data_IF_552383805883
#
_entry.id   IF_552383805883
#
_cell.length_a   1.000
_cell.length_b   1.000
_cell.length_c   1.000
_cell.angle_alpha   90.00
_cell.angle_beta   90.00
_cell.angle_gamma   90.00
#
_symmetry.space_group_name_H-M   'P 1'
#
loop_
_entity.id
_entity.type
_entity.pdbx_description
1 polymer ?
#
# COMPACT_ATOMS: atom_id res chain seq x y z
N UNK A 1 -3.42 -33.38 17.19
CA UNK A 1 -4.80 -32.98 16.66
C UNK A 1 -5.01 -32.34 15.46
N UNK A 2 -4.96 -32.66 14.70
CA UNK A 2 -4.87 -32.46 13.30
C UNK A 2 -6.22 -31.94 12.86
N UNK A 3 -6.01 -30.87 13.09
CA UNK A 3 -7.46 -29.43 12.14
C UNK A 3 -7.03 -29.59 10.63
N UNK A 4 -7.43 -30.54 9.87
CA UNK A 4 -7.27 -30.27 8.52
C UNK A 4 -7.62 -29.32 7.77
N UNK A 5 -7.27 -28.84 6.71
CA UNK A 5 -6.89 -27.51 6.01
C UNK A 5 -7.92 -27.75 4.89
N UNK A 6 -9.18 -28.51 5.53
CA UNK A 6 -10.58 -28.45 4.62
C UNK A 6 -10.98 -26.90 4.67
N UNK A 7 -10.84 -26.82 3.72
CA UNK A 7 -11.72 -24.98 3.12
C UNK A 7 -12.79 -25.40 2.97
N UNK A 8 -13.40 -24.47 4.08
CA UNK A 8 -15.07 -24.83 4.25
C UNK A 8 -16.02 -24.33 2.70
N UNK A 9 -16.35 -24.84 2.03
CA UNK A 9 -17.30 -24.55 0.70
C UNK A 9 -18.31 -23.51 1.19
N UNK A 10 -18.21 -22.51 1.73
CA UNK A 10 -19.03 -21.21 1.87
C UNK A 10 -19.63 -20.85 0.55
N UNK A 11 -21.19 -21.06 0.43
CA UNK A 11 -22.16 -20.67 -0.92
C UNK A 11 -22.58 -19.66 -0.86
N UNK A 12 -21.07 -18.82 -1.09
CA UNK A 12 -20.65 -17.47 -1.73
C UNK A 12 -20.76 -17.58 -3.42
N UNK A 13 -21.13 -16.43 -3.82
CA UNK A 13 -21.19 -16.08 -5.16
C UNK A 13 -20.05 -15.27 -6.00
N UNK A 14 -18.49 -16.16 -5.61
CA UNK A 14 -17.68 -15.84 -5.80
C UNK A 14 -16.49 -16.30 -7.07
N UNK A 15 -15.96 -15.85 -7.54
CA UNK A 15 -15.57 -16.99 -8.72
C UNK A 15 -14.67 -18.19 -8.56
N UNK A 16 -14.48 -18.94 -8.94
CA UNK A 16 -14.10 -20.20 -8.92
C UNK A 16 -12.45 -20.05 -8.98
N UNK A 17 -11.92 -20.88 -8.19
CA UNK A 17 -10.44 -20.68 -8.11
C UNK A 17 -9.77 -21.96 -8.29
N UNK A 18 -8.13 -22.26 -9.02
CA UNK A 18 -7.91 -23.62 -8.69
C UNK A 18 -7.13 -24.16 -7.08
N UNK A 19 -7.98 -23.82 -6.24
CA UNK A 19 -7.54 -24.17 -5.10
C UNK A 19 -7.05 -24.90 -4.57
N UNK A 20 -7.19 -26.52 -4.97
CA UNK A 20 -6.78 -27.69 -4.97
C UNK A 20 -5.09 -27.82 -5.52
N UNK A 21 -4.90 -27.08 -6.55
CA UNK A 21 -3.63 -27.01 -6.90
C UNK A 21 -2.62 -25.90 -6.04
N UNK A 22 -3.13 -24.98 -5.42
CA UNK A 22 -2.25 -23.81 -4.93
C UNK A 22 -1.57 -24.63 -3.51
N UNK A 23 -0.30 -24.24 -3.71
CA UNK A 23 1.13 -24.75 -2.73
C UNK A 23 0.91 -23.76 -1.51
N UNK A 24 0.64 -24.13 -0.21
CA UNK A 24 1.33 -22.93 0.67
C UNK A 24 2.28 -23.72 1.04
N UNK A 25 3.15 -22.16 1.42
CA UNK A 25 4.71 -22.52 1.75
C UNK A 25 5.25 -21.52 3.05
N UNK A 26 5.94 -22.37 3.73
CA UNK A 26 6.00 -20.73 5.54
C UNK A 26 7.37 -19.76 4.62
N UNK A 27 7.22 -18.95 4.79
CA UNK A 27 8.29 -18.08 4.46
C UNK A 27 8.27 -17.08 5.36
N UNK A 28 9.47 -16.02 6.02
CA UNK A 28 9.78 -15.25 6.99
C UNK A 28 10.39 -14.30 6.55
N UNK A 29 10.15 -13.36 7.50
CA UNK A 29 11.40 -12.02 7.57
C UNK A 29 11.14 -11.78 9.31
N UNK A 30 11.99 -10.46 9.09
CA UNK A 30 11.96 -9.81 10.33
C UNK A 30 11.40 -8.27 10.61
N UNK A 31 11.33 -7.71 11.53
CA UNK A 31 10.40 -7.02 11.45
C UNK A 31 11.55 -5.60 11.05
N UNK A 32 11.46 -5.11 10.21
CA UNK A 32 12.68 -4.16 9.33
C UNK A 32 12.69 -2.46 10.26
N UNK A 33 14.04 -1.93 10.65
CA UNK A 33 14.08 -0.70 10.93
C UNK A 33 13.65 0.29 10.13
N UNK A 34 13.05 1.71 10.77
CA UNK A 34 13.09 2.62 9.88
C UNK A 34 14.29 2.58 9.00
N UNK A 35 14.18 3.35 7.27
CA UNK A 35 14.99 3.30 6.20
C UNK A 35 15.20 5.13 6.59
N UNK A 36 16.62 5.03 7.17
CA UNK A 36 17.50 6.28 6.78
C UNK A 36 17.85 6.54 5.36
N UNK A 37 18.06 7.42 4.89
CA UNK A 37 19.46 7.89 3.80
C UNK A 37 20.22 8.84 4.05
N UNK A 38 20.85 9.10 3.37
CA UNK A 38 22.15 10.01 3.58
C UNK A 38 22.13 11.41 3.84
N UNK A 39 20.57 11.57 3.26
CA UNK A 39 19.87 13.47 3.63
C UNK A 39 18.93 12.86 4.67
N UNK A 40 19.25 14.07 5.20
CA UNK A 40 17.36 14.21 6.56
C UNK A 40 16.46 14.56 5.77
N UNK A 41 16.45 15.12 4.95
CA UNK A 41 15.68 16.07 3.87
C UNK A 41 14.96 15.03 3.08
N UNK A 42 13.88 14.93 2.87
CA UNK A 42 13.13 14.72 1.47
C UNK A 42 12.62 15.66 0.84
N UNK A 43 13.03 16.26 -0.41
CA UNK A 43 12.42 17.76 -1.52
C UNK A 43 11.06 17.15 -2.02
N UNK A 44 10.33 17.63 -1.91
CA UNK A 44 9.01 17.55 -1.76
C UNK A 44 9.03 18.21 -3.85
N UNK A 45 7.71 18.19 -4.56
CA UNK A 45 7.58 18.20 -5.74
C UNK A 45 6.97 19.92 -5.77
N UNK A 46 7.00 20.46 -4.60
CA UNK A 46 7.23 22.10 -4.25
C UNK A 46 8.66 22.73 -3.92
N UNK A 47 9.46 22.03 -3.91
CA UNK A 47 10.73 22.61 -4.02
C UNK A 47 11.16 22.71 -2.36
N UNK A 48 10.57 22.18 -1.84
CA UNK A 48 10.50 22.20 -0.23
C UNK A 48 10.86 20.96 0.23
N UNK A 49 12.42 21.22 0.94
CA UNK A 49 13.35 19.90 1.78
C UNK A 49 12.21 20.09 3.25
N UNK A 50 11.85 18.68 3.59
CA UNK A 50 11.14 18.29 4.64
C UNK A 50 12.12 16.99 5.13
N UNK A 51 11.66 17.31 7.20
CA UNK A 51 12.68 16.18 7.86
C UNK A 51 11.30 15.43 8.30
N UNK A 52 10.67 13.93 7.85
CA UNK A 52 9.50 13.66 7.90
C UNK A 52 9.50 12.04 8.18
N UNK A 53 8.79 11.02 9.02
CA UNK A 53 9.31 9.67 9.24
C UNK A 53 9.12 8.98 7.83
N UNK A 54 9.15 8.09 7.50
CA UNK A 54 9.55 7.70 6.14
C UNK A 54 8.35 6.31 6.62
N UNK A 55 9.77 4.88 5.49
CA UNK A 55 9.40 3.78 5.58
C UNK A 55 10.00 3.14 6.15
N UNK A 56 9.54 1.46 6.66
CA UNK A 56 10.31 1.12 7.49
C UNK A 56 9.69 0.90 9.06
N UNK A 57 10.09 -0.12 9.57
CA UNK A 57 9.69 -0.09 11.10
C UNK A 57 8.32 -0.49 11.35
N UNK A 58 7.66 -0.03 12.62
CA UNK A 58 6.46 -0.30 13.09
C UNK A 58 6.03 1.47 13.14
N UNK A 59 4.72 1.35 12.67
CA UNK A 59 4.09 2.42 12.73
C UNK A 59 2.70 2.71 13.65
N UNK A 60 2.80 2.91 14.72
CA UNK A 60 1.92 2.58 16.14
C UNK A 60 0.93 3.36 15.87
N UNK A 61 0.46 4.42 15.23
CA UNK A 61 -0.30 5.14 15.14
C UNK A 61 -1.09 5.01 13.58
N UNK A 62 -1.04 3.95 12.59
CA UNK A 62 -1.06 3.95 11.60
C UNK A 62 -1.68 2.76 11.07
N UNK A 63 -2.49 2.56 10.68
CA UNK A 63 -2.80 0.67 9.81
C UNK A 63 -4.06 0.94 8.95
N UNK A 64 -4.33 -0.47 8.29
CA UNK A 64 -5.33 -0.42 7.10
C UNK A 64 -6.46 0.27 8.16
N UNK A 65 -7.56 1.10 7.38
CA UNK A 65 -8.77 1.51 7.32
C UNK A 65 -8.38 3.52 7.85
N UNK A 66 -7.27 3.60 8.16
CA UNK A 66 -7.03 4.66 8.61
C UNK A 66 -6.59 5.78 6.90
N UNK A 67 -6.46 6.98 7.02
CA UNK A 67 -6.63 8.28 6.11
C UNK A 67 -4.54 8.08 5.99
N UNK A 68 -4.41 7.82 4.25
CA UNK A 68 -3.15 7.97 4.02
C UNK A 68 -2.93 9.29 3.02
N UNK A 69 -3.89 10.10 3.44
CA UNK A 69 -2.91 11.38 2.56
C UNK A 69 -2.65 12.33 3.43
N UNK A 70 -2.35 13.39 3.26
CA UNK A 70 -1.78 14.26 3.76
C UNK A 70 -1.24 14.27 5.31
N UNK A 71 -0.45 13.09 6.02
CA UNK A 71 0.29 12.95 6.87
C UNK A 71 1.44 13.54 7.08
N UNK A 72 1.94 14.00 8.37
CA UNK A 72 3.56 14.36 8.23
C UNK A 72 4.67 13.60 7.98
N UNK A 73 4.70 12.61 6.72
CA UNK A 73 5.28 11.50 6.65
C UNK A 73 5.63 11.15 5.12
N UNK A 74 6.62 10.75 4.79
CA UNK A 74 6.42 10.10 3.54
C UNK A 74 6.76 9.14 3.35
N UNK A 75 5.76 8.36 2.53
CA UNK A 75 5.84 6.75 2.19
C UNK A 75 5.56 6.10 3.54
N UNK A 76 4.90 6.38 3.80
CA UNK A 76 4.30 6.08 5.98
C UNK A 76 3.78 4.81 5.44
N UNK A 77 4.59 3.57 6.15
CA UNK A 77 3.81 2.24 5.82
C UNK A 77 2.98 1.43 7.24
N UNK A 78 2.18 1.30 7.15
CA UNK A 78 0.72 0.88 8.21
C UNK A 78 1.56 -0.35 8.73
N UNK A 79 1.13 0.22 10.44
CA UNK A 79 1.69 -1.83 10.88
C UNK A 79 2.98 -1.72 11.06
N UNK A 80 3.30 -3.12 10.31
CA UNK A 80 4.69 -3.65 10.29
C UNK A 80 5.73 -3.98 9.04
N UNK A 81 6.56 -2.98 9.09
CA UNK A 81 7.41 -3.66 7.88
C UNK A 81 7.98 -5.08 7.63
N UNK A 82 8.36 -5.76 7.50
CA UNK A 82 9.29 -7.11 7.41
C UNK A 82 10.42 -6.50 5.70
N UNK A 83 11.49 -7.10 6.69
CA UNK A 83 12.68 -7.54 5.68
C UNK A 83 12.92 -8.70 5.83
N UNK A 84 13.93 -9.63 4.68
CA UNK A 84 14.45 -10.64 5.20
C UNK A 84 15.90 -10.51 4.99
N UNK A 85 16.76 -10.40 6.34
CA UNK A 85 18.22 -9.77 5.94
C UNK A 85 19.36 -10.85 5.75
N UNK A 86 18.58 -12.09 5.93
CA UNK A 86 19.22 -13.48 5.59
C UNK A 86 19.73 -13.86 4.38
N UNK A 87 20.53 -14.82 4.87
CA UNK A 87 21.61 -15.13 3.54
C UNK A 87 21.34 -16.75 3.21
N UNK A 88 21.03 -17.13 1.96
CA UNK A 88 21.10 -18.70 1.99
C UNK A 88 21.97 -19.34 1.07
N UNK A 89 22.25 -20.56 1.14
CA UNK A 89 23.52 -20.91 0.62
C UNK A 89 23.68 -20.96 -0.39
N UNK A 90 22.07 -21.33 -1.69
CA UNK A 90 21.96 -21.06 -3.24
C UNK A 90 21.26 -19.64 -3.21
N UNK A 91 22.02 -19.00 -4.41
CA UNK A 91 21.07 -17.93 -4.86
C UNK A 91 21.61 -16.60 -4.52
N UNK A 92 21.12 -15.55 -5.25
CA UNK A 92 21.95 -13.79 -4.76
C UNK A 92 22.07 -13.33 -3.42
N UNK A 93 22.32 -12.61 -3.45
CA UNK A 93 22.75 -12.02 -2.07
C UNK A 93 21.24 -11.32 -1.51
N UNK A 94 20.36 -10.89 -2.20
CA UNK A 94 19.12 -10.60 -1.34
C UNK A 94 17.91 -11.53 -1.86
N UNK A 95 18.61 -13.18 -2.27
CA UNK A 95 17.40 -13.89 -2.39
C UNK A 95 16.32 -13.81 -1.63
N UNK A 96 16.65 -14.14 -0.33
CA UNK A 96 15.59 -14.47 0.78
C UNK A 96 14.69 -13.72 0.87
N UNK A 97 15.13 -12.16 0.46
CA UNK A 97 13.88 -10.97 0.44
C UNK A 97 13.43 -10.84 -0.71
N UNK A 98 13.92 -11.39 -1.66
CA UNK A 98 13.03 -11.54 -3.04
C UNK A 98 12.31 -12.69 -2.93
N UNK A 99 12.52 -14.15 -2.26
CA UNK A 99 11.82 -14.99 -1.95
C UNK A 99 10.42 -14.64 -1.26
N UNK A 100 10.94 -13.39 0.09
CA UNK A 100 9.82 -13.06 1.16
C UNK A 100 8.90 -11.71 -0.08
N UNK A 101 9.25 -11.11 -0.56
CA UNK A 101 8.59 -10.29 -1.27
C UNK A 101 7.85 -11.16 -2.46
N UNK A 102 8.02 -11.57 -3.39
CA UNK A 102 7.34 -12.96 -4.12
C UNK A 102 6.32 -13.61 -3.70
N UNK A 103 6.27 -14.32 -2.92
CA UNK A 103 5.53 -15.22 -2.24
C UNK A 103 4.77 -14.53 -0.91
N UNK A 104 4.67 -13.44 -0.19
CA UNK A 104 3.70 -13.17 0.57
C UNK A 104 2.36 -12.18 -0.30
N UNK A 105 1.93 -13.12 -0.27
CA UNK A 105 0.32 -12.46 -0.47
C UNK A 105 -0.57 -11.99 0.28
N UNK A 106 -1.41 -10.56 -0.59
CA UNK A 106 -2.00 -9.80 0.57
C UNK A 106 -3.67 -11.02 0.91
N UNK A 107 -3.62 -10.86 2.32
CA UNK A 107 -4.39 -11.52 3.14
C UNK A 107 -3.91 -12.61 3.37
N UNK A 108 -2.51 -13.53 3.67
CA UNK A 108 -1.83 -14.03 4.45
C UNK A 108 -1.90 -13.89 5.90
N UNK A 109 -1.76 -15.13 6.59
CA UNK A 109 -1.47 -15.35 7.68
C UNK A 109 0.30 -14.85 7.96
N UNK A 110 0.17 -14.03 9.19
CA UNK A 110 1.34 -13.61 9.57
C UNK A 110 1.28 -14.28 11.06
N UNK A 111 2.37 -14.41 11.56
CA UNK A 111 2.33 -15.03 12.67
C UNK A 111 3.85 -14.76 13.05
N UNK A 112 4.18 -13.92 14.45
CA UNK A 112 5.21 -13.24 15.19
C UNK A 112 5.81 -14.76 15.56
N UNK A 113 6.98 -15.31 15.42
CA UNK A 113 7.78 -16.31 16.04
C UNK A 113 8.76 -16.34 16.95
N UNK A 114 9.00 -14.90 17.35
CA UNK A 114 10.38 -14.42 18.90
C UNK A 114 9.30 -13.28 19.43
N UNK A 115 10.29 -13.32 20.54
CA UNK A 115 10.36 -11.73 21.04
C UNK A 115 8.99 -12.10 21.69
N UNK A 116 8.61 -10.93 22.57
CA UNK A 116 7.72 -10.80 23.30
C UNK A 116 5.62 -10.85 22.91
N UNK A 117 5.90 -11.00 21.69
CA UNK A 117 4.81 -11.23 21.28
C UNK A 117 4.37 -12.44 20.33
N UNK A 118 5.27 -13.01 20.32
CA UNK A 118 5.35 -14.49 19.96
C UNK A 118 4.33 -15.36 20.05
N UNK A 119 3.80 -15.92 18.97
CA UNK A 119 2.38 -16.32 18.97
C UNK A 119 1.26 -15.58 18.38
N UNK A 120 1.19 -14.08 18.50
CA UNK A 120 0.06 -13.04 17.77
C UNK A 120 0.17 -13.73 16.51
N UNK A 121 -1.06 -13.42 15.88
CA UNK A 121 -1.10 -13.44 14.55
C UNK A 121 -1.82 -11.80 13.84
N UNK A 122 -1.38 -11.41 12.87
CA UNK A 122 -1.51 -10.49 11.76
C UNK A 122 -2.01 -11.25 10.45
N UNK A 123 -1.82 -10.09 9.66
CA UNK A 123 -2.16 -10.67 8.19
C UNK A 123 -2.04 -9.45 7.61
N UNK A 124 -0.59 -10.11 6.30
CA UNK A 124 -0.16 -9.05 4.56
C UNK A 124 -0.95 -8.19 4.48
N UNK A 125 -0.77 -7.11 4.32
CA UNK A 125 -2.02 -6.22 3.60
C UNK A 125 -1.22 -5.56 2.45
N UNK A 126 0.06 -6.00 2.04
CA UNK A 126 1.07 -5.40 0.91
C UNK A 126 2.22 -5.38 1.19
N UNK A 127 2.81 -4.62 0.04
CA UNK A 127 4.40 -5.00 -0.90
C UNK A 127 4.94 -3.02 -1.15
N UNK A 128 5.79 -2.88 -0.67
CA UNK A 128 6.46 -1.86 -1.12
C UNK A 128 7.93 -2.16 -1.66
N UNK A 129 7.85 -1.96 -2.99
CA UNK A 129 8.72 -1.94 -3.77
C UNK A 129 10.10 -1.37 -3.75
N UNK A 130 11.04 -1.76 -3.93
CA UNK A 130 12.70 -0.64 -4.23
C UNK A 130 13.19 -0.84 -2.47
N UNK A 131 12.14 -0.24 -1.45
CA UNK A 131 12.63 -0.35 -0.05
C UNK A 131 12.48 -1.98 0.09
N UNK A 132 11.69 -2.62 -0.69
CA UNK A 132 11.35 -4.51 -0.76
C UNK A 132 10.74 -4.32 0.84
N UNK A 133 10.05 -4.59 1.46
CA UNK A 133 9.15 -4.92 2.53
C UNK A 133 8.01 -4.93 2.11
N UNK A 134 7.77 -6.31 2.82
CA UNK A 134 6.06 -6.86 3.12
C UNK A 134 5.89 -6.28 4.22
N UNK A 135 4.53 -5.51 4.07
CA UNK A 135 3.51 -5.20 4.93
C UNK A 135 2.66 -5.86 6.04
N UNK A 136 2.59 -6.26 7.34
CA UNK A 136 1.76 -6.65 7.77
C UNK A 136 0.71 -5.97 9.08
N UNK A 137 -0.38 -6.45 9.36
CA UNK A 137 -1.33 -5.38 10.20
C UNK A 137 -1.70 -6.54 10.92
N UNK A 138 -1.48 -5.96 12.56
CA UNK A 138 -1.59 -6.76 13.83
C UNK A 138 -2.17 -5.30 14.63
N UNK A 139 -3.04 -5.97 15.83
CA UNK A 139 -3.81 -5.23 16.76
C UNK A 139 -2.74 -4.76 17.45
N UNK A 140 -3.27 -3.31 17.88
CA UNK A 140 -2.79 -2.17 18.40
C UNK A 140 -2.03 -2.23 19.08
N UNK A 141 -2.36 -3.15 20.68
CA UNK A 141 -1.78 -3.68 21.42
C UNK A 141 -0.94 -4.43 21.42
N UNK A 142 -0.70 -5.75 20.00
CA UNK A 142 0.52 -6.35 19.84
C UNK A 142 1.32 -5.17 19.52
N UNK A 143 1.21 -4.28 18.12
CA UNK A 143 1.90 -2.88 17.71
C UNK A 143 2.88 -2.40 18.32
N UNK A 144 2.30 -1.47 20.13
CA UNK A 144 3.19 -1.18 20.79
C UNK A 144 3.83 -2.06 21.52
N UNK A 145 4.13 -3.36 21.27
CA UNK A 145 4.66 -4.43 22.01
C UNK A 145 5.98 -4.95 21.30
N UNK A 146 5.89 -5.29 19.87
CA UNK A 146 6.79 -5.98 18.93
C UNK A 146 7.75 -4.81 19.24
N UNK A 147 9.20 -5.76 18.96
CA UNK A 147 10.24 -5.19 18.53
C UNK A 147 11.08 -5.22 17.31
N UNK A 148 11.66 -4.22 16.72
CA UNK A 148 12.45 -4.36 15.64
C UNK A 148 13.25 -5.83 15.68
N UNK A 149 13.30 -6.39 14.77
CA UNK A 149 14.52 -7.28 14.77
C UNK A 149 13.43 -8.95 14.87
N UNK A 150 12.33 -8.92 15.57
CA UNK A 150 11.02 -9.98 15.80
C UNK A 150 11.07 -10.44 14.49
N UNK A 151 11.40 -11.87 14.46
CA UNK A 151 10.68 -12.57 13.19
C UNK A 151 9.27 -12.83 13.28
N UNK A 152 8.60 -12.61 12.01
CA UNK A 152 7.34 -13.13 11.65
C UNK A 152 7.56 -14.55 10.32
N UNK A 153 6.53 -15.24 10.54
CA UNK A 153 6.23 -16.22 9.69
C UNK A 153 5.03 -16.20 8.74
N UNK A 154 5.12 -16.20 7.79
CA UNK A 154 3.75 -16.16 6.77
C UNK A 154 3.55 -17.43 6.28
N UNK A 155 2.52 -17.90 6.14
CA UNK A 155 1.99 -19.02 5.00
C UNK A 155 1.72 -18.20 4.32
N UNK A 156 2.83 -18.12 3.31
CA UNK A 156 2.39 -17.98 1.83
C UNK A 156 1.51 -18.89 1.41
N UNK A 157 0.43 -18.65 0.50
CA UNK A 157 -0.52 -18.74 -0.43
C UNK A 157 -1.22 -18.23 -0.96
N UNK A 158 -1.27 -18.55 -2.62
CA UNK A 158 -1.41 -17.46 -3.88
C UNK A 158 -1.09 -17.27 -4.79
N UNK A 159 0.11 -17.93 -4.64
CA UNK A 159 1.38 -17.81 -5.91
C UNK A 159 0.79 -18.71 -6.98
N UNK A 160 0.50 -18.95 -8.10
CA UNK A 160 -0.21 -19.59 -9.02
C UNK A 160 -1.98 -19.37 -9.31
N UNK A 161 -2.31 -18.84 -8.44
CA UNK A 161 -3.46 -18.76 -8.21
C UNK A 161 -4.32 -18.21 -9.83
N UNK A 162 -5.13 -18.65 -10.44
CA UNK A 162 -6.04 -18.87 -11.51
C UNK A 162 -7.60 -18.96 -11.26
N UNK A 163 -8.29 -17.95 -12.55
CA UNK A 163 -9.50 -18.05 -12.33
C UNK A 163 -10.06 -18.64 -13.35
N UNK A 164 -10.24 -19.91 -13.58
CA UNK A 164 -10.36 -20.83 -15.20
C UNK A 164 -11.56 -20.76 -15.71
N UNK A 165 -12.62 -20.29 -15.47
CA UNK A 165 -13.26 -19.49 -16.05
C UNK A 165 -13.28 -17.85 -16.59
N UNK A 166 -12.30 -17.96 -16.12
CA UNK A 166 -11.67 -15.98 -17.08
C UNK A 166 -10.37 -16.02 -17.10
N UNK A 167 -9.87 -16.93 -17.80
CA UNK A 167 -8.15 -16.99 -18.33
C UNK A 167 -7.32 -15.51 -19.22
N UNK A 168 -8.35 -14.54 -18.96
CA UNK A 168 -7.76 -13.49 -19.40
C UNK A 168 -7.47 -12.50 -18.48
N UNK A 169 -7.92 -12.88 -16.83
CA UNK A 169 -7.39 -12.29 -15.78
C UNK A 169 -6.56 -12.80 -15.40
N UNK A 170 -5.57 -11.79 -14.66
CA UNK A 170 -4.26 -12.40 -14.11
C UNK A 170 -4.67 -12.00 -12.65
N UNK A 171 -3.89 -13.29 -11.38
CA UNK A 171 -4.45 -12.72 -10.17
C UNK A 171 -3.01 -12.83 -9.82
N UNK A 172 -2.65 -11.56 -9.45
CA UNK A 172 -1.44 -11.29 -8.73
C UNK A 172 -1.23 -10.93 -7.10
N UNK A 173 -0.07 -11.46 -6.43
CA UNK A 173 0.03 -10.90 -4.42
C UNK A 173 -1.44 -11.38 -3.84
N UNK A 174 -2.36 -12.30 -4.62
CA UNK A 174 -3.52 -12.02 -3.98
C UNK A 174 -3.99 -13.74 -3.39
N UNK A 175 -4.10 -14.03 -1.71
CA UNK A 175 -4.22 -14.52 -1.16
C UNK A 175 -5.93 -15.14 -1.66
N UNK A 176 -5.85 -16.91 -1.92
CA UNK A 176 -7.52 -16.87 -2.23
C UNK A 176 -8.52 -16.60 -0.58
N UNK A 177 -7.76 -16.73 0.61
CA UNK A 177 -8.39 -16.08 1.49
C UNK A 177 -8.97 -14.01 1.08
N UNK A 178 -8.65 -13.73 0.65
CA UNK A 178 -8.75 -12.05 0.23
C UNK A 178 -9.75 -12.62 -1.24
N UNK A 179 -9.47 -12.91 -2.39
CA UNK A 179 -10.62 -13.17 -3.03
C UNK A 179 -11.99 -13.80 -2.93
N UNK A 180 -12.07 -14.55 -1.67
CA UNK A 180 -13.41 -15.39 -1.20
C UNK A 180 -14.28 -14.05 -0.10
N UNK A 181 -13.52 -13.29 0.04
CA UNK A 181 -13.99 -12.30 1.43
C UNK A 181 -14.24 -10.67 0.05
N UNK A 182 -13.47 -10.28 -0.78
CA UNK A 182 -13.27 -9.19 -1.36
C UNK A 182 -15.26 -8.81 -1.79
N UNK A 183 -15.71 -10.32 -2.21
CA UNK A 183 -17.48 -10.03 -2.64
C UNK A 183 -17.25 -9.41 -4.20
N UNK A 184 -16.55 -10.46 -5.13
CA UNK A 184 -16.22 -9.86 -6.12
C UNK A 184 -17.27 -11.07 -6.76
N UNK A 185 -18.17 -10.81 -7.83
CA UNK A 185 -19.21 -11.28 -8.37
C UNK A 185 -19.12 -11.93 -9.71
N UNK A 186 -19.49 -12.83 -10.46
CA UNK A 186 -19.22 -13.14 -11.54
C UNK A 186 -21.26 -13.03 -11.85
N UNK A 187 -20.65 -12.48 -13.30
CA UNK A 187 -22.45 -12.02 -13.64
C UNK A 187 -21.93 -11.26 -15.11
N UNK A 188 -22.82 -12.52 -16.22
CA UNK A 188 -22.84 -12.47 -17.43
C UNK A 188 -21.53 -12.34 -18.00
N UNK A 189 -20.90 -12.94 -17.92
CA UNK A 189 -19.18 -13.44 -18.25
C UNK A 189 -18.32 -12.78 -17.46
N UNK A 190 -18.90 -11.27 -17.02
CA UNK A 190 -17.94 -10.46 -16.51
C UNK A 190 -17.41 -10.64 -14.85
N UNK A 191 -16.41 -10.02 -14.25
CA UNK A 191 -16.26 -10.60 -12.84
C UNK A 191 -16.43 -9.04 -12.41
N UNK A 192 -17.45 -8.72 -11.66
CA UNK A 192 -17.34 -7.14 -10.66
C UNK A 192 -16.88 -7.10 -9.71
N UNK A 193 -16.05 -6.29 -9.52
CA UNK A 193 -14.87 -6.22 -8.09
C UNK A 193 -14.91 -4.91 -7.64
N UNK A 194 -15.37 -5.08 -6.51
CA UNK A 194 -15.60 -4.04 -5.88
C UNK A 194 -14.08 -3.36 -4.94
N UNK A 195 -14.53 -1.69 -5.47
CA UNK A 195 -13.75 -0.61 -5.61
C UNK A 195 -13.89 0.46 -4.84
N UNK A 196 -13.02 0.93 -4.05
CA UNK A 196 -13.36 2.42 -3.96
C UNK A 196 -13.21 3.87 -4.47
N UNK A 197 -12.25 3.38 -5.50
CA UNK A 197 -11.84 4.94 -6.47
C UNK A 197 -11.28 4.34 -7.52
N UNK A 198 -12.05 4.72 -8.51
CA UNK A 198 -10.89 4.67 -10.05
C UNK A 198 -9.69 5.45 -10.14
N UNK A 199 -8.62 5.36 -10.38
CA UNK A 199 -7.34 5.80 -10.72
C UNK A 199 -7.11 6.35 -12.43
N UNK A 200 -6.93 7.52 -13.06
CA UNK A 200 -6.82 7.37 -14.64
C UNK A 200 -5.02 7.30 -14.39
N UNK A 201 -4.54 5.84 -15.45
CA UNK A 201 -3.30 5.38 -15.28
C UNK A 201 -2.25 6.61 -15.75
N UNK A 202 -2.33 8.31 -16.15
CA UNK A 202 -1.76 9.26 -16.54
C UNK A 202 -1.45 9.88 -15.15
N UNK A 203 -1.97 9.27 -14.05
CA UNK A 203 -1.36 9.71 -12.35
C UNK A 203 -0.64 8.22 -11.74
N UNK A 204 -0.22 7.54 -12.54
CA UNK A 204 0.73 6.43 -11.64
C UNK A 204 1.61 7.11 -12.07
N UNK A 205 3.00 6.56 -11.24
CA UNK A 205 4.53 7.45 -11.32
C UNK A 205 5.46 6.36 -10.80
N UNK A 206 6.02 6.42 -9.66
CA UNK A 206 7.04 5.69 -9.12
C UNK A 206 7.00 3.95 -9.12
N UNK A 207 7.67 2.91 -9.93
CA UNK A 207 7.24 1.79 -10.06
C UNK A 207 6.93 1.27 -11.53
N UNK A 208 6.53 2.32 -12.44
CA UNK A 208 6.69 2.40 -13.63
C UNK A 208 7.67 1.83 -14.18
N UNK A 209 7.87 0.47 -15.25
CA UNK A 209 9.02 0.56 -16.09
C UNK A 209 9.52 -1.02 -15.06
N UNK A 210 9.35 -1.01 -13.74
CA UNK A 210 9.77 -2.63 -13.33
C UNK A 210 9.25 -3.59 -13.74
N UNK A 211 9.98 -4.76 -13.88
CA UNK A 211 9.90 -6.25 -15.29
C UNK A 211 9.09 -6.80 -14.57
N UNK A 212 8.63 -6.58 -13.27
CA UNK A 212 7.60 -7.68 -12.54
C UNK A 212 6.19 -6.64 -11.23
N UNK A 213 5.28 -7.35 -11.45
CA UNK A 213 4.54 -7.01 -10.47
C UNK A 213 4.17 -7.43 -9.34
N UNK A 214 4.63 -8.58 -9.15
CA UNK A 214 4.98 -9.86 -7.96
C UNK A 214 5.51 -9.11 -6.66
N UNK A 215 6.57 -7.84 -6.57
CA UNK A 215 7.21 -7.92 -5.71
C UNK A 215 7.50 -6.27 -5.41
N UNK A 216 6.42 -5.99 -5.37
CA UNK A 216 6.08 -4.39 -5.00
C UNK A 216 5.22 -3.81 -5.15
N UNK A 217 4.93 -2.33 -5.45
CA UNK A 217 4.00 -1.06 -6.13
C UNK A 217 4.19 -0.80 -6.76
N UNK A 218 2.95 0.35 -7.24
CA UNK A 218 3.54 1.11 -7.82
C UNK A 218 2.15 2.90 -7.71
N UNK A 219 2.91 3.94 -7.65
CA UNK A 219 2.35 4.84 -6.74
C UNK A 219 1.47 6.10 -7.71
N UNK A 220 0.51 6.43 -7.12
CA UNK A 220 -0.89 7.00 -7.38
C UNK A 220 -0.33 8.97 -6.91
N UNK A 221 0.02 9.48 -7.84
CA UNK A 221 0.82 10.74 -8.02
C UNK A 221 -0.51 12.10 -7.58
N UNK A 222 -0.63 12.65 -6.60
CA UNK A 222 -1.72 13.69 -6.01
C UNK A 222 -0.99 15.07 -6.26
N UNK A 223 0.11 15.30 -6.85
CA UNK A 223 0.20 16.56 -7.47
C UNK A 223 -0.35 17.60 -8.20
N UNK A 224 -1.50 16.65 -8.78
CA UNK A 224 -2.46 17.65 -9.59
C UNK A 224 -3.82 17.69 -8.85
N UNK A 225 -3.91 18.60 -8.35
CA UNK A 225 -5.03 18.50 -7.22
C UNK A 225 -6.74 18.87 -8.27
N UNK A 226 -6.72 18.98 -9.68
CA UNK A 226 -7.83 19.33 -10.27
C UNK A 226 -8.24 17.70 -10.16
N UNK A 227 -7.21 16.84 -11.10
CA UNK A 227 -7.44 15.37 -11.35
C UNK A 227 -7.94 14.93 -9.67
N UNK A 228 -7.03 15.12 -8.58
CA UNK A 228 -7.26 14.85 -7.64
C UNK A 228 -8.47 14.85 -6.82
N UNK A 229 -9.40 16.18 -7.16
CA UNK A 229 -10.37 16.25 -6.71
C UNK A 229 -11.40 15.72 -7.59
N UNK A 230 -11.35 15.41 -8.61
CA UNK A 230 -12.34 15.01 -9.73
C UNK A 230 -12.64 13.76 -9.16
N UNK A 231 -11.29 12.76 -9.01
CA UNK A 231 -11.18 10.86 -8.24
C UNK A 231 -11.45 11.01 -6.84
N UNK A 232 -11.87 11.84 -6.05
CA UNK A 232 -11.78 11.61 -4.69
C UNK A 232 -10.34 11.14 -4.09
N UNK A 233 -8.89 11.29 -5.02
CA UNK A 233 -8.03 10.58 -4.33
C UNK A 233 -7.89 11.26 -2.97
N UNK A 234 -8.01 12.21 -2.49
CA UNK A 234 -7.41 12.75 -1.19
C UNK A 234 -8.35 12.14 -0.09
N UNK A 235 -9.04 11.16 -0.28
CA UNK A 235 -9.92 10.31 0.34
C UNK A 235 -9.50 9.16 0.62
N UNK A 236 -8.17 8.88 -0.29
CA UNK A 236 -7.52 7.10 0.05
C UNK A 236 -7.10 6.87 1.48
N UNK A 237 -7.44 5.54 1.56
CA UNK A 237 -7.06 5.01 3.07
C UNK A 237 -5.72 3.62 3.05
N UNK A 238 -5.15 3.42 3.95
CA UNK A 238 -4.88 2.55 3.83
C UNK A 238 -5.31 1.49 3.85
N UNK A 239 -5.17 0.15 2.58
CA UNK A 239 -5.82 -0.97 2.44
C UNK A 239 -7.08 -0.65 1.59
N UNK A 240 -7.38 0.34 0.94
CA UNK A 240 -8.39 0.82 -0.16
C UNK A 240 -8.19 -0.33 -1.37
N UNK A 241 -9.06 -0.66 -1.77
CA UNK A 241 -8.85 -1.59 -3.37
C UNK A 241 -9.70 -0.32 -4.28
N UNK A 242 -8.53 -0.18 -5.00
CA UNK A 242 -8.54 0.87 -6.27
C UNK A 242 -8.66 -0.12 -7.35
N UNK A 243 -9.00 0.66 -8.67
CA UNK A 243 -9.14 0.29 -9.83
C UNK A 243 -8.28 0.98 -10.96
N UNK A 244 -6.83 0.69 -11.36
CA UNK A 244 -6.29 2.00 -12.34
C UNK A 244 -6.48 1.79 -13.57
N UNK A 245 -7.35 2.37 -14.30
CA UNK A 245 -7.92 2.24 -15.69
C UNK A 245 -6.53 2.33 -16.54
N UNK A 246 -6.57 1.95 -17.61
CA UNK A 246 -5.67 1.97 -18.93
C UNK A 246 -4.26 1.40 -18.58
N UNK A 247 -4.53 0.11 -17.17
CA UNK A 247 -3.10 -0.21 -17.06
C UNK A 247 -3.33 -1.60 -17.00
N UNK A 248 -1.95 -2.38 -17.53
CA UNK A 248 -1.85 -3.59 -17.37
C UNK A 248 -0.47 -4.19 -16.37
N UNK A 249 -0.62 -4.78 -15.40
CA UNK A 249 0.47 -5.27 -14.58
C UNK A 249 1.21 -6.83 -14.86
N UNK A 250 0.55 -7.53 -16.28
CA UNK A 250 0.96 -9.15 -16.17
C UNK A 250 2.53 -8.95 -16.01
N UNK A 251 3.25 -8.04 -17.00
CA UNK A 251 4.81 -7.97 -16.95
C UNK A 251 5.30 -7.40 -16.15
N UNK A 252 5.02 -6.21 -15.71
CA UNK A 252 5.56 -4.88 -14.93
C UNK A 252 4.51 -3.97 -15.52
N UNK A 253 4.38 -2.99 -14.27
CA UNK A 253 3.26 -1.68 -14.80
C UNK A 253 3.45 -1.20 -15.73
N UNK A 254 2.74 -0.88 -16.70
CA UNK A 254 2.39 0.05 -18.24
C UNK A 254 1.20 0.57 -18.33
N UNK A 255 1.21 1.06 -19.04
CA UNK A 255 -0.01 1.85 -19.37
C UNK A 255 -0.64 1.04 -20.72
N UNK A 256 -1.61 0.71 -21.21
CA UNK A 256 -2.44 -0.50 -21.96
C UNK A 256 -3.76 0.00 -21.83
N UNK A 257 -4.19 0.60 -23.27
CA UNK A 257 -5.98 0.89 -23.25
C UNK A 257 -6.43 0.02 -23.38
N UNK A 258 -7.52 -0.04 -22.24
CA UNK A 258 -8.43 -1.11 -22.76
C UNK A 258 -8.31 -2.15 -21.40
N UNK A 259 -7.10 -1.83 -20.55
CA UNK A 259 -6.88 -2.90 -19.99
C UNK A 259 -7.35 -2.19 -18.25
N UNK A 260 -7.09 -2.90 -17.54
CA UNK A 260 -7.62 -2.01 -15.92
C UNK A 260 -6.53 -3.26 -14.76
N UNK A 261 -6.04 -2.51 -13.70
CA UNK A 261 -5.63 -3.17 -12.84
C UNK A 261 -6.37 -2.88 -11.46
N UNK A 262 -6.55 -3.72 -10.89
CA UNK A 262 -7.05 -3.71 -9.60
C UNK A 262 -5.95 -4.15 -8.71
N UNK A 263 -6.16 -3.52 -7.66
CA UNK A 263 -5.28 -3.42 -6.46
C UNK A 263 -5.34 -2.52 -5.06
N UNK A 264 -4.85 -2.76 -3.64
CA UNK A 264 -4.87 -2.42 -2.81
C UNK A 264 -3.87 -1.33 -2.37
N UNK A 265 -3.95 -0.04 -1.47
CA UNK A 265 -3.68 0.89 -1.10
C UNK A 265 -2.38 0.45 -0.27
N UNK A 266 -1.22 0.33 -0.14
CA UNK A 266 -0.10 -0.13 1.10
C UNK A 266 0.88 0.84 1.42
N UNK A 267 1.19 2.35 0.91
CA UNK A 267 1.68 2.62 2.25
C UNK A 267 0.94 4.54 1.57
N UNK A 268 1.49 5.53 2.57
CA UNK A 268 0.97 6.62 2.70
C UNK A 268 1.40 7.60 1.71
N UNK A 269 0.63 9.02 1.46
CA UNK A 269 1.14 9.79 0.10
C UNK A 269 2.51 9.82 0.45
N UNK A 270 3.04 10.80 -1.06
CA UNK A 270 4.45 11.50 -0.91
C UNK A 270 4.81 12.86 -1.23
N UNK A 271 5.29 13.58 -0.26
CA UNK A 271 6.04 15.10 -1.14
C UNK A 271 6.78 14.94 -2.44
N UNK A 272 7.66 13.44 -2.68
CA UNK A 272 8.82 13.17 -3.84
C UNK A 272 8.03 13.46 -5.39
N UNK A 273 8.59 14.15 -6.02
CA UNK A 273 7.98 14.22 -7.35
C UNK A 273 7.97 12.54 -7.87
N UNK A 274 6.68 12.17 -8.86
CA UNK A 274 6.48 10.89 -9.51
C UNK A 274 5.84 9.89 -7.87
N UNK A 275 5.97 10.60 -7.00
CA UNK A 275 5.59 9.18 -6.16
C UNK A 275 4.35 9.93 -5.31
N UNK A 276 3.58 8.90 -4.58
CA UNK A 276 2.62 9.39 -3.92
C UNK A 276 1.87 7.78 -3.12
N UNK A 277 0.72 7.62 -2.81
CA UNK A 277 0.07 6.75 -2.46
C UNK A 277 0.55 5.18 -3.02
N UNK A 278 1.16 3.92 -2.82
CA UNK A 278 1.65 2.86 -3.33
C UNK A 278 0.56 2.19 -3.79
N UNK A 279 0.45 1.33 -4.98
CA UNK A 279 -0.73 0.03 -4.89
C UNK A 279 -0.46 -0.93 -5.30
N UNK A 280 0.11 -2.29 -4.06
CA UNK A 280 0.19 -3.48 -4.95
C UNK A 280 -0.80 -4.06 -5.67
N UNK A 281 -0.05 -4.32 -7.10
CA UNK A 281 -1.42 -5.14 -7.82
C UNK A 281 -2.41 -6.63 -7.11
N UNK A 282 -3.35 -6.61 -7.62
CA UNK A 282 -4.04 -7.89 -6.99
C UNK A 282 -4.92 -8.37 -8.27
N UNK A 283 -5.35 -7.99 -9.25
CA UNK A 283 -6.11 -8.58 -10.24
C UNK A 283 -6.06 -7.64 -12.04
N UNK A 284 -5.50 -8.03 -12.99
CA UNK A 284 -5.29 -7.01 -13.88
C UNK A 284 -5.69 -7.90 -15.36
N UNK A 285 -6.58 -6.90 -15.94
CA UNK A 285 -6.84 -7.67 -17.32
C UNK A 285 -8.03 -7.04 -18.16
N UNK A 286 -8.49 -7.51 -19.32
CA UNK A 286 -9.30 -6.32 -20.04
C UNK A 286 -10.65 -5.79 -19.26
N UNK A 287 -10.77 -4.46 -19.78
CA UNK A 287 -11.98 -3.55 -19.15
C UNK A 287 -13.04 -4.48 -19.46
N UNK A 288 -13.32 -4.90 -20.47
CA UNK A 288 -14.90 -5.33 -21.01
C UNK A 288 -15.11 -6.89 -20.54
N UNK A 289 -14.16 -7.34 -18.83
CA UNK A 289 -13.96 -8.70 -18.12
C UNK A 289 -14.13 -8.55 -17.18
N UNK A 290 -12.60 -7.30 -16.30
CA UNK A 290 -13.08 -6.93 -14.90
C UNK A 290 -13.41 -5.79 -14.80
N UNK A 291 -14.78 -5.63 -14.43
CA UNK A 291 -15.56 -4.23 -13.87
C UNK A 291 -15.44 -3.98 -12.69
N UNK A 292 -14.29 -2.59 -12.34
CA UNK A 292 -14.48 -1.96 -11.33
C UNK A 292 -15.99 -1.75 -10.81
N UNK A 293 -16.91 -1.77 -9.65
CA UNK A 293 -17.80 -1.48 -9.16
C UNK A 293 -17.42 -0.75 -7.92
N UNK A 294 -18.15 0.77 -7.80
CA UNK A 294 -17.83 1.35 -6.51
C UNK A 294 -18.29 0.84 -5.28
N UNK A 295 -17.82 0.72 -4.46
CA UNK A 295 -18.00 0.15 -2.60
C UNK A 295 -17.11 1.30 -2.31
N UNK A 296 -17.34 2.24 -0.87
CA UNK A 296 -17.04 2.78 -0.20
C UNK A 296 -16.38 2.01 1.10
N UNK A 297 -17.00 0.58 1.05
CA UNK A 297 -16.30 0.20 2.24
C UNK A 297 -15.13 -1.27 2.00
N UNK A 298 -14.83 -1.04 0.29
CA UNK A 298 -13.94 -2.23 -0.23
C UNK A 298 -12.30 -1.55 0.18
N UNK A 299 -12.23 -2.16 1.40
CA UNK A 299 -11.11 -1.87 1.97
C UNK A 299 -10.68 -2.98 2.83
N UNK A 300 -9.41 -3.30 3.22
CA UNK A 300 -8.88 -4.72 3.72
C UNK A 300 -9.61 -4.80 4.93
N UNK A 301 -9.45 -3.83 6.04
CA UNK A 301 -10.16 -3.54 7.35
C UNK A 301 -11.90 -3.84 7.19
N UNK A 302 -12.36 -3.91 6.25
CA UNK A 302 -13.95 -3.90 6.60
C UNK A 302 -13.84 -5.37 5.86
N UNK A 303 -13.22 -5.91 4.61
CA UNK A 303 -13.30 -7.07 4.04
C UNK A 303 -13.21 -7.89 5.24
N UNK A 304 -11.82 -8.13 5.90
CA UNK A 304 -11.49 -8.85 6.49
C UNK A 304 -11.98 -8.98 8.38
N UNK A 305 -12.75 -7.97 8.70
CA UNK A 305 -13.68 -7.78 9.59
C UNK A 305 -12.47 -6.77 10.93
N UNK A 306 -11.34 -6.45 10.71
CA UNK A 306 -10.18 -6.23 11.40
C UNK A 306 -10.74 -4.95 12.64
N UNK A 307 -11.02 -4.22 11.48
CA UNK A 307 -11.93 -2.89 12.11
C UNK A 307 -12.42 -1.93 11.40
N UNK A 308 -13.50 -1.10 11.83
CA UNK A 308 -13.72 -0.04 10.89
C UNK A 308 -13.00 0.66 10.02
N UNK A 309 -12.85 1.17 8.92
CA UNK A 309 -12.25 2.12 8.28
C UNK A 309 -13.09 3.33 8.45
N UNK A 310 -12.04 4.29 8.89
CA UNK A 310 -12.02 5.68 8.50
C UNK A 310 -13.30 6.25 7.69
N UNK A 311 -14.07 7.05 7.61
CA UNK A 311 -14.68 7.61 7.19
C UNK A 311 -13.91 8.92 5.65
N UNK A 312 -13.72 8.04 4.49
CA UNK A 312 -13.13 8.88 3.56
C UNK A 312 -13.94 10.59 3.69
N UNK A 313 -12.63 11.05 3.74
CA UNK A 313 -12.92 12.48 3.67
C UNK A 313 -11.82 12.83 2.70
N UNK A 314 -11.82 14.04 2.19
CA UNK A 314 -10.64 14.48 1.10
C UNK A 314 -9.98 15.55 2.16
N UNK A 315 -8.88 14.94 2.11
CA UNK A 315 -7.68 15.78 2.32
C UNK A 315 -6.91 16.52 1.58
N UNK A 316 -6.15 17.71 2.00
CA UNK A 316 -4.96 18.24 1.11
C UNK A 316 -3.93 17.67 1.39
N UNK A 317 -3.36 17.32 0.59
CA UNK A 317 -1.67 16.81 0.68
C UNK A 317 -0.67 17.96 2.12
N UNK A 318 0.65 17.11 2.03
CA UNK A 318 1.05 18.04 3.29
C UNK A 318 1.79 18.74 2.49
N UNK A 319 2.12 19.10 1.20
CA UNK A 319 2.57 20.01 0.55
C UNK A 319 1.86 21.96 0.45
N UNK A 320 0.52 21.21 0.56
CA UNK A 320 -0.69 21.92 0.34
C UNK A 320 -1.12 22.48 1.98
N UNK A 321 -0.94 22.02 2.93
CA UNK A 321 -1.08 22.21 4.36
C UNK A 321 0.08 23.36 4.23
N UNK A 322 1.48 22.90 4.31
CA UNK A 322 2.96 23.90 4.67
C UNK A 322 2.34 25.04 3.69
N UNK A 323 2.37 24.85 2.75
CA UNK A 323 2.12 26.23 1.82
C UNK A 323 0.85 26.88 2.43
N UNK A 324 -0.04 26.41 2.45
CA UNK A 324 -1.04 27.71 3.60
C UNK A 324 -0.49 27.93 5.01
N UNK A 325 0.11 27.19 5.05
CA UNK A 325 0.72 27.62 6.76
C UNK A 325 1.50 29.13 6.24
N UNK A 326 2.69 29.11 5.10
CA UNK A 326 3.70 29.91 4.65
C UNK A 326 2.64 31.42 4.35
N UNK A 327 1.55 30.96 3.84
CA UNK A 327 0.66 32.26 3.66
C UNK A 327 0.19 32.89 4.35
N UNK A 328 -0.17 32.13 5.98
CA UNK A 328 -0.82 33.28 6.87
C UNK A 328 0.30 33.61 8.12
N UNK A 329 1.37 32.74 7.93
CA UNK A 329 2.52 33.37 8.93
C UNK A 329 3.81 34.14 7.58
N UNK A 330 3.07 35.07 7.60
CA UNK A 330 3.94 36.22 6.99
C UNK A 330 4.52 36.80 8.01
N UNK A 331 5.93 36.23 8.49
CA UNK A 331 7.03 37.00 9.35
C UNK A 331 7.19 38.22 9.27
N UNK A 332 6.82 39.32 10.16
CA UNK A 332 6.78 40.91 9.95
C UNK A 332 8.37 40.71 9.70
N UNK A 333 8.61 41.65 9.00
CA UNK A 333 10.60 41.59 8.38
C UNK A 333 10.84 41.93 9.85
N UNK A 334 12.06 41.57 9.78
CA UNK A 334 12.71 41.18 11.24
C UNK A 334 12.86 43.10 11.41
N UNK A 335 12.52 43.03 12.68
CA UNK A 335 12.87 44.34 13.11
C UNK A 335 14.53 44.27 12.72
N UNK A 336 15.59 45.09 12.24
CA UNK A 336 16.88 44.98 12.44
C UNK A 336 17.11 45.60 13.85
N UNK A 337 17.80 45.74 14.99
CA UNK A 337 17.93 45.91 16.19
C UNK A 337 18.06 47.62 16.16
N UNK A 338 19.21 48.22 15.14
CA UNK A 338 19.38 49.42 14.34
C UNK A 338 18.63 50.11 13.13
N UNK A 339 16.69 50.04 13.23
CA UNK A 339 16.65 50.54 12.45
C UNK A 339 17.10 52.15 12.67
N UNK A 340 17.85 53.13 12.27
CA UNK A 340 17.92 54.47 12.40
C UNK A 340 17.08 55.05 11.94
N UNK A 341 16.32 55.53 12.95
CA UNK A 341 14.87 56.47 12.74
C UNK A 341 15.38 57.78 12.07
N UNK A 342 15.10 57.49 10.88
CA UNK A 342 15.47 59.10 10.65
C UNK A 342 14.45 59.91 11.11
N UNK A 343 15.47 60.71 11.58
CA UNK A 343 14.89 62.12 11.97
C UNK A 343 14.97 62.87 10.67
N UNK A 344 13.91 62.91 9.72
CA UNK A 344 13.24 63.89 9.07
C UNK A 344 13.16 64.90 10.13
N UNK A 345 13.60 66.22 10.52
CA UNK A 345 12.90 67.20 11.00
C UNK A 345 14.49 67.81 11.01
N UNK A 346 14.52 68.83 10.65
CA UNK A 346 15.11 70.63 10.76
C UNK A 346 16.15 70.66 9.89
N UNK A 347 15.52 70.94 8.68
CA UNK A 347 15.54 72.59 8.77
C UNK A 347 15.52 72.94 7.22
#
# INVERSE_FOLDING_TARGET
>A
MSRSLSIPRDGRTGPRINADQLVATTVAGQIAHPVGQASAYRIGYDGVARVLPGTGGIALNKRIGDLCVGLAGDHVEPGVALHNNGREVTGPRDGPNNALMTAACVGNVARVVSGPCCGKVGMVTGKHGGVNHVLVDFPTDVLMRLRIGDRVQIVSHGLGLRLPAWPRVEVLNCAPRLLRRWGILARDGRLHVPVTHLVPSRLMGSGLGKNTAWRGDYDIQLSDRPTRERYRLGSLRFGDMVAITDADTRRGPLYHSGCVTIGVIVHGDSTVSGHGPGVTPLLTGPADVLIPVHAPRANLAEIFGIRRAAVPRQRPTLAEIDCRRRRVLREPPARLAFDAGGRAGMA
#
